data_IF_959288320998
#
_entry.id   IF_959288320998
#
_cell.length_a   1.000
_cell.length_b   1.000
_cell.length_c   1.000
_cell.angle_alpha   90.00
_cell.angle_beta   90.00
_cell.angle_gamma   90.00
#
_symmetry.space_group_name_H-M   'P 1'
#
loop_
_entity.id
_entity.type
_entity.pdbx_description
1 polymer ?
#
# COMPACT_ATOMS: atom_id res chain seq x y z
N UNK A 1 -22.06 -8.09 -17.88
CA UNK A 1 -23.29 -8.17 -17.37
C UNK A 1 -24.23 -7.53 -17.08
N UNK A 2 -23.46 -7.59 -15.38
CA UNK A 2 -24.56 -6.35 -14.66
C UNK A 2 -23.92 -5.14 -14.66
N UNK A 3 -22.40 -4.38 -14.98
CA UNK A 3 -21.61 -3.22 -15.10
C UNK A 3 -22.52 -2.55 -16.54
N UNK A 4 -22.78 -3.58 -17.56
CA UNK A 4 -23.29 -3.47 -18.68
C UNK A 4 -25.07 -2.53 -18.31
N UNK A 5 -25.47 -3.60 -17.66
CA UNK A 5 -27.21 -3.18 -17.35
C UNK A 5 -26.70 -1.62 -16.39
N UNK A 6 -25.89 -1.61 -15.30
CA UNK A 6 -25.71 0.04 -14.51
C UNK A 6 -25.24 1.00 -15.18
N UNK A 7 -24.64 0.78 -16.42
CA UNK A 7 -24.30 1.92 -17.35
C UNK A 7 -24.96 2.58 -18.05
N UNK A 8 -26.09 1.61 -18.51
CA UNK A 8 -26.93 1.68 -19.53
C UNK A 8 -28.41 2.14 -18.76
N UNK A 9 -28.45 2.09 -17.55
CA UNK A 9 -30.01 2.49 -16.55
C UNK A 9 -28.98 3.37 -16.23
N UNK A 10 -27.99 4.25 -15.97
CA UNK A 10 -27.71 5.70 -15.94
C UNK A 10 -27.50 6.14 -16.91
N UNK A 11 -27.32 5.97 -18.55
CA UNK A 11 -27.49 6.87 -19.78
C UNK A 11 -28.89 6.67 -19.72
N UNK A 12 -30.01 6.09 -19.02
CA UNK A 12 -31.08 6.21 -19.48
C UNK A 12 -31.64 7.22 -18.47
N UNK A 13 -30.97 7.73 -17.17
CA UNK A 13 -31.47 8.36 -16.29
C UNK A 13 -30.68 9.89 -16.63
N UNK A 14 -29.65 10.13 -17.29
CA UNK A 14 -29.59 11.03 -17.61
C UNK A 14 -29.98 11.22 -18.72
N UNK A 15 -30.32 10.89 -19.84
CA UNK A 15 -31.35 11.34 -21.01
C UNK A 15 -32.83 11.96 -20.37
N UNK A 16 -33.13 11.12 -18.87
CA UNK A 16 -34.41 11.64 -18.36
C UNK A 16 -34.37 12.53 -17.94
N UNK A 17 -33.17 12.76 -16.85
CA UNK A 17 -32.61 14.21 -16.95
C UNK A 17 -32.80 15.54 -17.60
N UNK A 18 -31.84 15.16 -18.68
CA UNK A 18 -31.85 16.13 -20.02
C UNK A 18 -33.15 16.74 -20.43
N UNK A 19 -34.01 15.57 -20.59
CA UNK A 19 -35.94 16.04 -21.09
C UNK A 19 -36.19 16.67 -19.66
N UNK A 20 -36.01 16.65 -18.84
CA UNK A 20 -36.88 17.81 -17.92
C UNK A 20 -35.71 18.86 -17.60
N UNK A 21 -34.84 19.36 -18.32
CA UNK A 21 -34.35 20.36 -18.24
C UNK A 21 -32.58 20.68 -17.39
N UNK A 22 -32.93 19.50 -16.59
CA UNK A 22 -31.83 19.78 -15.92
C UNK A 22 -30.38 19.16 -17.22
N UNK A 23 -29.44 20.17 -16.63
CA UNK A 23 -28.06 20.30 -17.45
C UNK A 23 -27.60 19.04 -16.95
N UNK A 24 -27.32 18.12 -18.05
CA UNK A 24 -26.32 16.89 -18.01
C UNK A 24 -25.23 17.07 -17.92
N UNK A 25 -24.48 16.63 -16.67
CA UNK A 25 -22.95 17.00 -15.75
C UNK A 25 -22.51 16.56 -16.94
N UNK A 26 -21.81 18.00 -17.56
CA UNK A 26 -20.74 17.73 -18.53
C UNK A 26 -19.91 16.01 -18.10
N UNK A 27 -19.43 15.54 -19.15
CA UNK A 27 -18.31 14.76 -18.66
C UNK A 27 -17.10 15.32 -18.46
N UNK A 28 -16.68 14.92 -16.80
CA UNK A 28 -15.63 15.54 -16.43
C UNK A 28 -14.60 15.00 -17.41
N UNK A 29 -13.82 16.15 -18.20
CA UNK A 29 -12.27 16.10 -18.75
C UNK A 29 -11.31 15.87 -17.26
N UNK A 30 -10.80 14.92 -18.06
CA UNK A 30 -9.88 14.52 -17.68
C UNK A 30 -8.51 15.55 -16.50
N UNK A 31 -8.70 16.32 -15.60
CA UNK A 31 -7.53 17.19 -15.23
C UNK A 31 -6.04 16.65 -15.49
N UNK A 32 -6.33 15.31 -15.72
CA UNK A 32 -4.27 15.12 -15.55
C UNK A 32 -4.21 14.06 -16.69
N UNK A 33 -2.85 14.08 -17.24
CA UNK A 33 -2.49 12.64 -18.05
C UNK A 33 -1.38 12.06 -16.43
N UNK A 34 -1.22 12.22 -15.26
CA UNK A 34 -0.68 12.20 -14.04
C UNK A 34 -1.65 10.82 -13.61
N UNK A 35 -0.47 9.37 -13.86
CA UNK A 35 -1.34 8.43 -13.25
C UNK A 35 -1.44 8.59 -12.05
N UNK A 36 -2.71 7.91 -10.96
CA UNK A 36 -2.67 7.99 -9.62
C UNK A 36 -2.59 6.83 -8.75
N UNK A 37 -1.63 6.38 -7.99
CA UNK A 37 -0.66 4.86 -7.60
C UNK A 37 -1.28 4.59 -6.32
N UNK A 38 -2.06 3.95 -5.80
CA UNK A 38 -2.64 3.67 -4.48
C UNK A 38 -2.21 2.57 -3.89
N UNK A 39 -1.30 2.90 -2.88
CA UNK A 39 -1.11 1.62 -1.62
C UNK A 39 -1.72 1.19 -0.59
N UNK A 40 -1.96 0.41 -0.74
CA UNK A 40 -2.76 -0.18 0.16
C UNK A 40 -1.98 -0.25 1.77
N UNK A 41 -3.12 -0.37 3.08
CA UNK A 41 -2.47 -1.01 4.36
C UNK A 41 -1.91 -2.45 4.12
N UNK A 42 -2.17 -2.42 6.38
CA UNK A 42 -2.07 -3.83 6.51
C UNK A 42 -2.93 -4.79 5.75
N UNK A 43 -2.26 -5.93 5.73
CA UNK A 43 -3.33 -7.06 4.84
C UNK A 43 -4.09 -6.76 3.96
N UNK A 44 -3.50 -5.75 3.11
CA UNK A 44 -4.01 -5.34 1.92
C UNK A 44 -3.44 -5.69 0.49
N UNK A 45 -3.91 -5.67 -0.64
CA UNK A 45 -3.42 -6.09 -1.86
C UNK A 45 -3.97 -4.80 -2.89
N UNK A 46 -3.09 -5.55 -4.09
CA UNK A 46 -3.32 -4.30 -5.29
C UNK A 46 -3.42 -5.53 -6.47
N UNK A 47 -3.55 -4.76 -7.93
CA UNK A 47 -3.64 -5.08 -8.75
C UNK A 47 -2.54 -6.11 -9.30
N UNK A 48 -1.68 -7.04 -8.76
CA UNK A 48 -1.17 -8.24 -8.92
C UNK A 48 -1.20 -9.36 -8.13
N UNK A 49 -2.47 -9.14 -7.05
CA UNK A 49 -3.09 -10.51 -6.21
C UNK A 49 -4.21 -10.45 -7.11
N UNK A 50 -4.84 -11.86 -7.50
CA UNK A 50 -6.13 -12.14 -8.14
C UNK A 50 -7.13 -11.87 -7.39
N UNK A 51 -7.12 -11.81 -5.83
CA UNK A 51 -7.89 -11.29 -5.20
C UNK A 51 -8.98 -9.85 -5.57
N UNK A 52 -8.17 -9.05 -5.97
CA UNK A 52 -8.44 -7.49 -6.46
C UNK A 52 -9.60 -7.76 -7.50
N UNK A 53 -9.37 -8.67 -8.39
CA UNK A 53 -10.72 -9.25 -9.11
C UNK A 53 -11.55 -9.38 -8.80
N UNK A 54 -11.81 -10.06 -7.90
CA UNK A 54 -13.13 -10.78 -6.98
C UNK A 54 -13.61 -9.32 -6.19
N UNK A 55 -12.87 -8.98 -5.32
CA UNK A 55 -13.00 -8.07 -4.50
C UNK A 55 -11.92 -6.97 -4.15
N UNK A 56 -11.60 -6.14 -4.85
CA UNK A 56 -11.22 -4.95 -4.84
C UNK A 56 -10.78 -4.48 -3.35
N UNK A 57 -9.71 -4.50 -2.77
CA UNK A 57 -9.14 -3.73 -1.62
C UNK A 57 -9.72 -1.98 -2.03
N UNK A 58 -9.60 -1.60 -3.06
CA UNK A 58 -10.23 -0.07 -2.85
C UNK A 58 -11.74 -0.21 -3.31
N UNK A 59 -12.81 0.09 -2.15
CA UNK A 59 -13.97 0.36 -2.28
C UNK A 59 -14.59 -1.28 -1.68
N UNK A 60 -14.37 -1.93 -1.33
CA UNK A 60 -14.84 -3.17 -1.08
C UNK A 60 -16.13 -3.77 -1.14
N UNK A 61 -16.76 -3.83 -0.85
CA UNK A 61 -18.51 -4.22 -1.05
C UNK A 61 -19.46 -3.14 -1.55
N UNK A 62 -18.64 -1.75 -1.77
CA UNK A 62 -19.58 -0.84 -2.14
C UNK A 62 -19.10 -0.20 -3.85
N UNK A 63 -18.05 -1.50 -4.65
CA UNK A 63 -17.68 -1.50 -6.22
C UNK A 63 -15.97 -1.12 -5.85
N UNK A 64 -15.52 -0.92 -6.93
CA UNK A 64 -14.12 -0.55 -6.95
C UNK A 64 -13.80 1.04 -7.36
N UNK A 65 -13.29 1.50 -6.57
CA UNK A 65 -12.77 2.86 -6.47
C UNK A 65 -12.03 3.15 -7.85
N UNK A 66 -11.08 2.60 -8.00
CA UNK A 66 -10.59 2.66 -8.78
C UNK A 66 -11.22 2.41 -10.31
N UNK A 67 -12.18 1.50 -10.58
CA UNK A 67 -13.02 1.61 -12.12
C UNK A 67 -13.45 2.99 -11.59
N UNK A 68 -14.69 2.99 -10.82
CA UNK A 68 -15.06 4.73 -10.79
C UNK A 68 -13.99 5.98 -11.25
N UNK A 69 -12.60 6.11 -10.58
CA UNK A 69 -11.92 7.13 -11.34
C UNK A 69 -11.55 6.87 -12.75
N UNK A 70 -11.63 5.42 -13.29
CA UNK A 70 -11.09 5.26 -14.21
C UNK A 70 -12.27 5.94 -15.72
N UNK A 71 -13.61 5.66 -14.58
CA UNK A 71 -14.72 6.15 -16.09
C UNK A 71 -14.68 7.89 -15.87
N UNK A 72 -14.30 7.88 -14.64
CA UNK A 72 -14.14 9.73 -14.51
C UNK A 72 -13.28 10.23 -15.22
N UNK A 73 -11.84 9.28 -15.99
CA UNK A 73 -10.94 9.87 -16.85
C UNK A 73 -9.22 9.70 -15.85
N UNK A 74 -9.81 9.31 -14.65
CA UNK A 74 -8.32 8.85 -14.32
C UNK A 74 -7.70 7.86 -14.47
N UNK A 75 -6.41 7.75 -14.41
CA UNK A 75 -5.48 7.11 -14.93
C UNK A 75 -4.78 6.20 -14.03
N UNK A 76 -5.63 4.55 -13.19
CA UNK A 76 -5.30 4.43 -11.77
C UNK A 76 -4.96 3.25 -11.68
N UNK A 77 -3.88 3.26 -10.90
CA UNK A 77 -3.35 1.64 -10.68
C UNK A 77 -3.06 1.39 -9.10
N UNK A 78 -3.20 0.09 -8.54
CA UNK A 78 -2.77 -0.32 -6.90
C UNK A 78 -1.80 -1.57 -6.93
N UNK A 79 -1.31 -0.85 -6.12
CA UNK A 79 0.13 -1.52 -5.83
C UNK A 79 -0.06 -2.56 -5.14
N UNK A 80 0.60 -4.25 -5.21
CA UNK A 80 0.65 -4.92 -4.33
C UNK A 80 1.86 -4.99 -3.63
N UNK A 81 1.64 -4.49 -2.50
CA UNK A 81 3.32 -4.59 -2.04
C UNK A 81 3.12 -5.50 -0.71
N UNK A 82 3.90 -5.58 0.07
CA UNK A 82 4.13 -7.51 1.30
C UNK A 82 3.13 -6.32 2.60
N UNK A 83 1.88 -7.35 2.53
CA UNK A 83 0.97 -7.02 3.71
C UNK A 83 1.10 -6.66 4.98
N UNK A 84 2.58 -7.31 4.94
CA UNK A 84 2.86 -7.23 6.82
C UNK A 84 4.16 -7.09 6.97
N UNK A 85 5.06 -6.61 5.40
CA UNK A 85 6.41 -6.41 5.47
C UNK A 85 6.27 -4.90 6.05
N UNK A 86 7.73 -4.51 6.42
CA UNK A 86 8.38 -3.07 6.66
C UNK A 86 7.38 -1.97 5.80
N UNK A 87 7.61 -0.47 6.33
CA UNK A 87 7.29 0.58 5.28
C UNK A 87 8.62 0.78 4.40
N UNK A 88 9.68 -0.03 4.54
CA UNK A 88 10.72 0.05 3.85
C UNK A 88 10.76 -0.98 2.84
N UNK A 89 10.36 -2.18 3.19
CA UNK A 89 10.48 -3.09 2.01
C UNK A 89 9.09 -2.85 1.28
N UNK A 90 8.47 -2.56 1.59
CA UNK A 90 7.29 -1.89 0.65
C UNK A 90 7.39 -0.92 -0.27
N UNK A 91 8.02 -0.21 0.38
CA UNK A 91 8.88 0.93 -0.42
C UNK A 91 9.81 0.61 -1.58
N UNK A 92 10.97 -0.55 -1.40
CA UNK A 92 11.32 -1.17 -2.53
C UNK A 92 10.50 -1.87 -3.55
N UNK A 93 9.22 -2.68 -2.64
CA UNK A 93 8.23 -3.56 -3.86
C UNK A 93 7.97 -2.31 -4.93
N UNK A 94 7.19 -1.02 -4.30
CA UNK A 94 6.74 -0.36 -4.94
C UNK A 94 7.36 0.26 -6.12
N UNK A 95 8.57 0.68 -5.64
CA UNK A 95 9.81 1.07 -6.60
C UNK A 95 9.64 -0.27 -7.70
N UNK A 96 10.43 -1.16 -7.33
CA UNK A 96 10.20 -2.27 -8.56
C UNK A 96 8.98 -2.73 -9.28
N UNK A 97 7.66 -2.62 -8.64
CA UNK A 97 6.42 -2.06 -9.67
C UNK A 97 6.04 -0.91 -10.59
N UNK A 98 6.55 0.06 -10.25
CA UNK A 98 6.60 1.13 -10.82
C UNK A 98 7.68 1.36 -12.33
N UNK A 99 8.94 0.59 -12.10
CA UNK A 99 10.31 0.19 -12.55
C UNK A 99 9.90 -1.12 -13.64
N UNK A 100 9.31 -1.97 -13.06
CA UNK A 100 8.91 -3.47 -13.72
C UNK A 100 10.37 -4.21 -13.91
N UNK A 101 11.26 -4.44 -12.56
CA UNK A 101 12.29 -4.64 -12.07
C UNK A 101 12.18 -5.83 -11.12
N UNK A 102 13.39 -6.37 -10.31
CA UNK A 102 13.71 -7.30 -9.31
C UNK A 102 13.42 -6.22 -8.16
N UNK A 103 13.05 -6.67 -7.14
CA UNK A 103 12.89 -5.61 -5.56
C UNK A 103 14.50 -5.80 -5.09
N UNK A 104 15.07 -4.80 -5.41
CA UNK A 104 16.25 -4.98 -3.81
C UNK A 104 16.08 -4.36 -2.97
N UNK A 105 15.89 -4.57 -1.57
CA UNK A 105 15.84 -4.24 -0.44
C UNK A 105 17.06 -3.68 0.50
N UNK A 106 18.34 -3.35 -0.52
CA UNK A 106 19.27 -2.95 -0.21
C UNK A 106 20.29 -4.00 0.20
N UNK A 107 21.62 -3.60 0.32
CA UNK A 107 22.63 -4.12 0.93
C UNK A 107 22.66 -4.44 2.29
N UNK A 108 22.87 -2.96 2.64
CA UNK A 108 22.98 -2.86 4.32
C UNK A 108 21.59 -2.85 4.38
N UNK A 109 20.68 -3.18 4.19
CA UNK A 109 19.42 -3.03 4.71
C UNK A 109 19.00 -4.92 5.46
N UNK A 110 19.34 -5.05 4.18
CA UNK A 110 19.04 -7.05 4.52
C UNK A 110 20.31 -7.76 4.74
N UNK A 111 21.67 -7.00 5.19
CA UNK A 111 22.26 -7.43 5.59
C UNK A 111 21.83 -7.36 7.41
N UNK A 112 21.56 -6.36 7.95
CA UNK A 112 21.17 -5.79 9.05
C UNK A 112 19.72 -6.24 9.55
N UNK A 113 18.74 -7.05 8.96
CA UNK A 113 18.02 -7.82 9.20
C UNK A 113 18.26 -9.20 9.00
N UNK A 114 19.21 -9.76 8.28
CA UNK A 114 19.03 -11.10 8.05
C UNK A 114 18.30 -11.58 7.01
N UNK A 115 18.04 -11.09 5.76
CA UNK A 115 17.22 -11.41 5.13
C UNK A 115 17.91 -11.46 3.12
N UNK A 116 17.18 -12.18 2.43
CA UNK A 116 17.73 -11.95 1.06
C UNK A 116 17.37 -10.63 0.68
N UNK A 117 18.33 -9.79 -0.23
CA UNK A 117 19.13 -8.69 -0.88
C UNK A 117 17.83 -8.82 -1.81
N UNK A 118 17.62 -9.74 -2.63
CA UNK A 118 16.68 -9.73 -3.66
C UNK A 118 15.07 -10.37 -3.56
N UNK A 119 14.15 -9.84 -3.89
CA UNK A 119 13.05 -10.29 -4.00
C UNK A 119 11.72 -10.51 -4.93
N UNK A 120 11.04 -10.56 -5.49
CA UNK A 120 10.02 -10.87 -6.65
C UNK A 120 10.47 -9.86 -7.97
N UNK A 121 10.57 -10.52 -8.91
CA UNK A 121 10.64 -9.96 -9.74
C UNK A 121 9.25 -9.41 -10.99
N UNK A 122 9.16 -7.99 -11.10
CA UNK A 122 7.91 -7.57 -11.79
C UNK A 122 8.58 -7.40 -13.58
N UNK A 123 7.88 -8.09 -14.11
CA UNK A 123 8.49 -8.27 -16.06
C UNK A 123 8.02 -7.12 -16.43
N UNK A 124 6.80 -6.54 -16.27
CA UNK A 124 6.30 -5.18 -16.55
C UNK A 124 5.87 -4.34 -15.62
N UNK A 125 5.90 -2.94 -15.34
CA UNK A 125 5.98 -1.89 -15.39
C UNK A 125 4.17 -2.21 -14.44
N UNK A 126 3.77 -1.28 -13.31
CA UNK A 126 2.33 -0.90 -13.19
C UNK A 126 1.69 -0.06 -14.59
N UNK A 127 2.84 0.30 -15.10
CA UNK A 127 2.75 1.59 -16.09
C UNK A 127 3.39 2.05 -16.78
N UNK A 128 3.95 1.97 -18.41
CA UNK A 128 4.98 2.93 -18.84
C UNK A 128 5.61 4.25 -18.56
N UNK A 129 6.16 4.22 -18.49
CA UNK A 129 6.90 5.62 -18.80
C UNK A 129 6.87 6.85 -17.40
N UNK A 130 6.81 5.98 -16.14
CA UNK A 130 6.71 7.00 -15.30
C UNK A 130 8.41 7.39 -14.91
N UNK A 131 8.83 8.52 -14.56
CA UNK A 131 10.00 9.84 -14.58
C UNK A 131 9.25 11.35 -14.46
N UNK A 132 10.32 11.87 -15.18
CA UNK A 132 10.13 13.66 -15.09
C UNK A 132 8.76 13.91 -15.76
N UNK A 133 8.81 13.20 -17.15
CA UNK A 133 7.99 13.46 -18.00
C UNK A 133 6.19 12.95 -17.36
N UNK A 134 6.79 11.97 -16.33
CA UNK A 134 5.32 11.19 -16.63
C UNK A 134 5.24 10.86 -14.78
N UNK A 135 4.98 12.00 -14.20
CA UNK A 135 4.93 11.81 -12.50
C UNK A 135 3.37 11.39 -12.18
N UNK A 136 3.62 10.84 -10.74
CA UNK A 136 2.47 10.26 -10.15
C UNK A 136 2.08 11.37 -9.20
N UNK A 137 0.72 10.65 -8.85
CA UNK A 137 0.31 11.17 -7.53
C UNK A 137 0.23 9.91 -6.65
N UNK A 138 0.89 10.00 -5.19
CA UNK A 138 0.82 8.75 -4.59
C UNK A 138 -0.28 8.41 -3.43
N UNK A 139 -1.13 7.72 -3.52
CA UNK A 139 -2.30 7.69 -2.35
C UNK A 139 -1.60 6.60 -1.53
N UNK A 140 -1.74 6.96 0.06
CA UNK A 140 -1.93 5.33 1.06
C UNK A 140 -2.35 5.62 1.60
N UNK A 141 -3.32 4.83 1.78
CA UNK A 141 -4.34 4.14 3.11
C UNK A 141 -3.54 3.42 4.11
N UNK A 142 -4.19 3.88 5.34
CA UNK A 142 -3.26 3.26 6.70
C UNK A 142 -2.21 2.98 6.78
N UNK A 143 -1.37 1.57 6.81
CA UNK A 143 -0.28 1.54 6.72
C UNK A 143 0.56 2.11 5.35
N UNK A 144 -0.24 1.93 4.61
CA UNK A 144 0.20 2.36 2.99
C UNK A 144 0.79 4.23 3.29
N UNK A 145 0.01 4.61 4.12
CA UNK A 145 0.65 6.45 4.07
C UNK A 145 1.87 6.50 4.78
N UNK A 146 2.48 5.82 5.57
CA UNK A 146 4.42 5.30 5.73
C UNK A 146 4.89 5.00 4.71
N UNK A 147 4.46 3.95 4.16
CA UNK A 147 4.84 3.37 2.51
C UNK A 147 5.20 4.09 1.99
N UNK A 148 4.14 5.07 1.35
CA UNK A 148 4.62 6.29 0.70
C UNK A 148 5.16 7.26 0.72
N UNK A 149 5.27 7.73 1.95
CA UNK A 149 6.16 8.90 2.38
C UNK A 149 7.40 8.36 2.84
N UNK A 150 7.90 7.15 3.23
CA UNK A 150 8.92 6.47 3.02
C UNK A 150 9.79 6.66 1.46
N UNK A 151 8.94 5.82 0.99
CA UNK A 151 9.18 5.79 -0.74
C UNK A 151 9.21 6.80 -1.17
N UNK A 152 8.90 8.05 -1.03
CA UNK A 152 8.80 9.47 -1.49
C UNK A 152 10.20 10.23 -0.86
N UNK A 153 10.51 10.00 0.41
CA UNK A 153 11.70 10.26 1.07
C UNK A 153 13.37 9.45 0.51
N UNK A 154 13.01 8.39 0.04
CA UNK A 154 14.18 7.46 -0.58
C UNK A 154 14.43 7.64 -2.11
N UNK A 155 13.31 8.07 -2.95
CA UNK A 155 13.16 8.49 -4.21
C UNK A 155 13.98 9.70 -4.40
N UNK A 156 13.44 10.84 -3.25
CA UNK A 156 14.18 12.29 -3.56
C UNK A 156 15.54 12.02 -3.03
N UNK A 157 16.13 11.46 -1.85
CA UNK A 157 17.54 11.86 -1.10
C UNK A 157 17.82 10.48 -1.27
N UNK A 158 17.79 9.27 -1.82
CA UNK A 158 18.17 8.28 -1.62
C UNK A 158 18.80 7.78 -0.46
N UNK A 159 19.51 6.51 -0.18
CA UNK A 159 20.44 6.00 1.28
C UNK A 159 21.93 6.23 0.42
N UNK A 160 22.37 6.76 1.74
CA UNK A 160 23.83 6.71 1.65
C UNK A 160 24.94 5.18 2.01
N UNK A 161 24.11 5.22 3.22
CA UNK A 161 24.29 3.56 3.16
C UNK A 161 24.44 1.95 2.58
N UNK A 162 23.44 2.34 2.00
CA UNK A 162 23.14 1.32 0.67
C UNK A 162 23.83 1.77 -0.41
N UNK A 163 24.10 2.49 -1.04
CA UNK A 163 25.68 3.11 -1.93
C UNK A 163 26.48 2.96 -1.48
N UNK A 164 26.99 3.00 0.05
CA UNK A 164 28.47 2.65 0.40
C UNK A 164 28.89 1.30 0.48
N UNK A 165 27.46 0.38 0.61
CA UNK A 165 27.59 -1.24 1.13
C UNK A 165 27.51 -2.03 -0.45
N UNK A 166 27.10 -1.12 -1.29
CA UNK A 166 27.01 -1.88 -3.06
C UNK A 166 27.49 -0.76 -3.69
N UNK A 167 28.27 0.13 -4.10
CA UNK A 167 28.84 1.26 -4.78
C UNK A 167 28.61 0.80 -6.31
N UNK A 168 28.68 -0.48 -6.73
CA UNK A 168 29.06 -1.00 -8.08
C UNK A 168 27.91 -0.98 -8.56
N UNK A 169 26.28 -1.71 -7.71
CA UNK A 169 25.22 -2.31 -7.97
C UNK A 169 24.08 -2.19 -6.83
N UNK A 170 24.23 -0.72 -6.35
CA UNK A 170 23.27 -0.45 -5.71
C UNK A 170 22.03 0.19 -6.71
N UNK A 171 20.84 -0.30 -6.57
CA UNK A 171 19.57 0.13 -6.78
C UNK A 171 19.54 1.51 -7.53
N UNK A 172 19.13 2.58 -7.91
CA UNK A 172 18.91 3.65 -8.73
C UNK A 172 17.55 3.99 -7.25
N UNK A 173 17.10 3.31 -7.10
CA UNK A 173 16.37 4.21 -5.88
C UNK A 173 17.01 4.93 -4.87
N UNK A 174 18.02 3.68 -4.47
CA UNK A 174 18.41 4.26 -3.18
C UNK A 174 19.59 5.42 -3.93
N UNK A 175 19.35 5.92 -5.07
CA UNK A 175 20.56 7.05 -5.24
C UNK A 175 19.73 8.37 -5.40
N UNK A 176 18.59 8.28 -5.35
CA UNK A 176 17.86 9.44 -5.06
C UNK A 176 17.74 9.84 -6.85
N UNK A 177 17.66 11.39 -6.16
CA UNK A 177 17.49 12.26 -7.47
C UNK A 177 15.97 12.06 -8.17
N UNK A 178 14.67 11.61 -7.99
CA UNK A 178 13.36 11.89 -8.45
C UNK A 178 12.12 12.37 -7.91
N UNK A 179 12.73 13.47 -7.04
CA UNK A 179 12.03 14.82 -6.89
C UNK A 179 10.81 15.12 -7.67
N UNK A 180 11.17 15.12 -8.95
CA UNK A 180 10.31 15.28 -10.23
C UNK A 180 9.72 14.68 -10.67
N UNK A 181 9.65 13.35 -9.97
CA UNK A 181 8.96 12.31 -10.44
C UNK A 181 7.34 12.24 -9.68
N UNK A 182 7.91 12.54 -9.22
CA UNK A 182 6.40 12.29 -8.13
C UNK A 182 5.27 13.81 -7.61
N UNK A 183 4.39 14.01 -8.23
CA UNK A 183 3.82 15.39 -8.21
C UNK A 183 3.04 15.69 -6.76
N UNK A 184 2.20 14.69 -6.31
CA UNK A 184 1.81 14.53 -4.93
C UNK A 184 1.50 13.34 -3.71
N UNK A 185 2.45 13.47 -2.63
CA UNK A 185 1.78 12.18 -1.78
C UNK A 185 0.58 12.77 -1.10
N UNK A 186 -0.92 11.69 -1.18
CA UNK A 186 -2.02 11.74 0.04
C UNK A 186 -1.91 10.97 0.57
N UNK A 187 -2.28 11.06 1.67
CA UNK A 187 -2.47 9.88 3.22
C UNK A 187 -4.07 9.75 3.38
N UNK A 188 -4.76 8.72 3.88
CA UNK A 188 -5.85 8.65 4.20
C UNK A 188 -6.09 7.48 5.44
N UNK A 189 -6.28 8.07 6.27
CA UNK A 189 -6.23 7.34 7.55
C UNK A 189 -4.86 6.73 7.97
N UNK A 190 -3.92 7.31 7.84
CA UNK A 190 -2.75 6.89 7.96
C UNK A 190 -2.58 6.92 9.77
N UNK A 191 -1.72 6.07 10.53
CA UNK A 191 -1.32 6.15 11.98
C UNK A 191 -0.22 6.71 11.54
N UNK A 192 -0.33 8.05 11.59
CA UNK A 192 1.75 8.74 11.16
C UNK A 192 2.38 9.04 12.56
N UNK A 193 1.49 9.02 13.53
CA UNK A 193 2.22 8.45 15.25
C UNK A 193 2.25 7.30 15.49
N UNK A 194 2.18 6.34 14.47
CA UNK A 194 1.52 4.98 15.16
C UNK A 194 0.48 4.44 15.65
N UNK A 195 -0.02 3.45 16.13
CA UNK A 195 -1.04 3.26 16.58
C UNK A 195 -0.67 2.16 18.04
N UNK A 196 -2.29 2.57 19.16
CA UNK A 196 -2.48 1.93 20.32
C UNK A 196 -3.83 1.08 20.15
N UNK A 197 -4.29 0.37 18.93
CA UNK A 197 -5.14 -0.41 18.70
C UNK A 197 -5.43 -1.78 18.86
N UNK A 198 -4.18 -2.33 19.13
CA UNK A 198 -3.77 -3.29 19.54
C UNK A 198 -3.14 -2.87 21.10
N UNK A 199 -3.34 -3.34 22.26
CA UNK A 199 -2.72 -3.21 23.68
C UNK A 199 -1.49 -4.06 23.69
N UNK A 200 -1.21 -4.94 22.56
CA UNK A 200 -0.30 -6.15 22.50
C UNK A 200 0.97 -5.41 21.65
N UNK A 201 0.73 -4.36 21.17
CA UNK A 201 1.76 -3.28 20.28
C UNK A 201 2.81 -2.42 21.27
N UNK A 202 3.62 -3.17 22.48
CA UNK A 202 3.79 -2.36 23.26
C UNK A 202 5.07 -2.32 22.46
N UNK A 203 5.80 -1.22 23.25
CA UNK A 203 6.83 -0.73 22.78
C UNK A 203 8.36 -1.39 22.26
N UNK A 204 8.52 -2.64 22.80
CA UNK A 204 9.00 -3.61 23.21
C UNK A 204 8.44 -4.78 22.95
N UNK A 205 7.58 -5.09 22.44
CA UNK A 205 6.89 -6.19 21.85
C UNK A 205 6.45 -6.13 20.35
N UNK A 206 7.13 -6.79 19.66
CA UNK A 206 6.41 -6.64 17.91
C UNK A 206 6.08 -8.08 17.53
N UNK A 207 5.59 -8.57 18.98
CA UNK A 207 4.53 -9.81 18.57
C UNK A 207 3.40 -10.03 19.08
N UNK A 208 2.25 -8.97 18.89
CA UNK A 208 0.77 -7.84 18.91
C UNK A 208 0.29 -9.65 18.81
N UNK A 209 -0.88 -9.34 19.38
CA UNK A 209 -1.89 -10.45 19.25
C UNK A 209 -2.34 -10.22 17.95
N UNK A 210 -2.44 -9.58 17.21
CA UNK A 210 -2.85 -9.16 15.66
C UNK A 210 -1.76 -9.85 14.65
N UNK A 211 -0.27 -9.24 14.84
CA UNK A 211 0.43 -9.33 14.18
C UNK A 211 1.24 -11.15 14.25
N UNK A 212 1.08 -11.82 15.06
CA UNK A 212 1.91 -12.99 15.21
C UNK A 212 0.88 -14.39 14.48
N UNK A 213 -0.43 -13.91 15.14
CA UNK A 213 -1.45 -15.04 13.90
C UNK A 213 -0.98 -14.91 12.90
N UNK A 214 -1.10 -13.40 11.91
CA UNK A 214 -0.98 -12.98 10.29
C UNK A 214 -0.02 -13.87 10.28
N UNK A 215 1.72 -13.80 10.66
CA UNK A 215 2.87 -14.11 10.09
C UNK A 215 2.78 -15.79 10.37
N UNK A 216 2.03 -16.06 11.32
CA UNK A 216 1.29 -17.32 11.72
C UNK A 216 0.90 -18.48 10.02
N UNK A 217 -0.14 -17.67 9.93
CA UNK A 217 -0.95 -17.81 8.66
C UNK A 217 -0.26 -17.48 7.34
N UNK A 218 0.33 -16.67 7.15
CA UNK A 218 1.52 -16.45 6.16
C UNK A 218 2.69 -17.54 5.81
N UNK A 219 3.28 -18.03 6.93
CA UNK A 219 4.48 -18.97 6.81
C UNK A 219 3.43 -20.12 6.98
N UNK A 220 2.25 -20.34 7.21
CA UNK A 220 1.36 -21.96 6.99
C UNK A 220 1.32 -21.87 5.80
N UNK A 221 0.45 -20.87 5.42
CA UNK A 221 -0.58 -21.40 4.09
C UNK A 221 0.27 -20.51 2.79
N UNK A 222 0.85 -19.24 3.13
CA UNK A 222 1.50 -18.73 2.16
C UNK A 222 2.00 -19.36 0.95
N UNK A 223 2.45 -20.85 1.45
CA UNK A 223 3.03 -21.46 0.52
C UNK A 223 1.97 -22.18 -1.01
N UNK A 224 0.86 -22.19 -0.55
CA UNK A 224 -0.16 -23.06 -0.74
C UNK A 224 -0.09 -22.85 -2.32
N UNK A 225 -0.03 -23.27 -3.33
CA UNK A 225 -0.16 -22.62 -5.04
C UNK A 225 -1.66 -21.83 -5.29
N UNK A 226 -2.43 -22.03 -4.73
CA UNK A 226 -3.54 -21.55 -4.43
C UNK A 226 -3.57 -20.67 -3.80
N UNK A 227 -3.38 -20.36 -2.23
CA UNK A 227 -3.25 -18.52 -1.80
C UNK A 227 -1.90 -17.97 -2.33
N UNK A 228 -1.27 -18.28 -2.63
CA UNK A 228 -0.03 -17.89 -3.75
C UNK A 228 -0.34 -17.10 -4.86
N UNK A 229 -1.06 -17.95 -5.03
CA UNK A 229 -1.89 -17.40 -6.76
C UNK A 229 -3.18 -16.15 -6.69
N UNK A 230 -3.41 -16.17 -5.33
CA UNK A 230 -4.56 -15.23 -4.98
C UNK A 230 -4.10 -14.32 -4.46
N UNK A 231 -3.06 -14.23 -3.26
CA UNK A 231 -2.93 -13.47 -2.38
C UNK A 231 -1.03 -13.55 -1.97
N UNK A 232 -0.37 -12.61 -2.23
CA UNK A 232 1.14 -13.05 -2.44
C UNK A 232 1.35 -11.97 -1.10
N UNK A 233 1.65 -12.83 0.07
CA UNK A 233 2.71 -12.31 1.03
C UNK A 233 3.94 -11.00 1.33
N UNK A 234 4.49 -11.72 -0.05
CA UNK A 234 5.68 -11.38 -0.22
C UNK A 234 6.90 -11.42 0.84
N UNK A 235 6.85 -12.37 1.00
CA UNK A 235 8.12 -12.68 2.24
C UNK A 235 8.78 -13.78 1.65
N UNK A 236 9.34 -13.60 0.72
CA UNK A 236 10.38 -14.34 -0.11
C UNK A 236 11.77 -14.43 0.94
N UNK A 237 11.99 -13.04 1.17
CA UNK A 237 13.33 -12.56 1.16
C UNK A 237 13.56 -13.43 2.84
N UNK A 238 12.88 -13.44 3.42
CA UNK A 238 12.77 -13.93 4.25
C UNK A 238 12.48 -15.87 4.53
N UNK A 239 12.79 -16.12 3.10
CA UNK A 239 12.13 -18.01 3.35
C UNK A 239 10.81 -17.91 3.63
N UNK A 240 10.23 -17.16 3.75
CA UNK A 240 8.65 -17.52 4.22
C UNK A 240 7.89 -18.26 3.23
N UNK A 241 7.46 -17.30 1.98
CA UNK A 241 6.92 -17.57 0.43
C UNK A 241 7.58 -18.29 -0.19
N UNK A 242 6.98 -19.23 -0.75
CA UNK A 242 7.19 -20.18 -2.17
C UNK A 242 8.75 -19.72 -3.19
N UNK A 243 9.49 -20.14 -3.34
CA UNK A 243 9.90 -21.67 -4.28
C UNK A 243 8.95 -22.43 -4.74
N UNK A 244 8.27 -22.55 -6.38
CA UNK A 244 7.74 -23.62 -6.73
C UNK A 244 8.04 -24.82 -5.99
N UNK A 245 7.69 -25.77 -4.94
CA UNK A 245 7.44 -27.40 -4.97
C UNK A 245 8.01 -27.53 -3.25
N UNK A 246 8.30 -26.23 -2.29
CA UNK A 246 8.00 -26.69 -0.94
C UNK A 246 7.17 -26.55 -0.36
N UNK A 247 6.06 -27.88 -0.32
CA UNK A 247 4.80 -27.18 0.17
C UNK A 247 4.82 -27.72 2.02
N UNK A 248 6.16 -28.25 2.27
CA UNK A 248 5.89 -28.48 3.92
C UNK A 248 5.95 -27.92 4.73
N UNK A 249 4.95 -27.73 5.91
CA UNK A 249 5.87 -27.03 7.01
C UNK A 249 6.99 -27.51 7.91
N UNK A 250 7.92 -27.35 8.04
CA UNK A 250 9.45 -27.92 8.58
C UNK A 250 9.34 -26.77 9.59
N UNK A 251 10.57 -27.39 10.49
CA UNK A 251 10.78 -26.50 11.63
C UNK A 251 11.79 -25.45 11.30
N UNK A 252 12.51 -25.64 10.27
CA UNK A 252 13.58 -24.58 9.45
C UNK A 252 12.12 -23.39 9.31
N UNK A 253 11.40 -23.72 8.72
CA UNK A 253 10.02 -22.68 8.57
C UNK A 253 9.88 -21.72 9.78
N UNK A 254 10.12 -22.47 11.15
CA UNK A 254 9.37 -21.67 12.60
C UNK A 254 10.94 -20.41 12.84
N UNK A 255 12.06 -21.22 12.32
CA UNK A 255 12.84 -20.14 12.46
C UNK A 255 13.10 -18.93 11.79
N UNK A 256 12.58 -19.41 10.28
CA UNK A 256 12.17 -18.24 9.53
C UNK A 256 11.61 -16.81 9.76
N UNK A 257 10.23 -17.77 10.63
CA UNK A 257 8.77 -16.85 11.24
C UNK A 257 9.38 -16.16 12.22
N UNK A 258 10.65 -16.75 13.19
CA UNK A 258 11.09 -16.18 14.28
C UNK A 258 12.21 -15.10 14.11
N UNK A 259 12.79 -15.40 12.84
CA UNK A 259 14.09 -14.02 12.71
C UNK A 259 13.00 -13.37 11.81
N UNK A 260 11.63 -13.26 11.17
CA UNK A 260 11.27 -12.16 10.53
C UNK A 260 10.57 -11.68 11.65
N UNK A 261 10.01 -12.17 13.03
CA UNK A 261 8.78 -11.29 14.16
C UNK A 261 10.12 -10.56 14.85
N UNK A 262 11.54 -11.02 14.92
CA UNK A 262 12.81 -10.50 15.72
C UNK A 262 13.21 -9.47 15.11
N UNK A 263 13.19 -9.48 13.64
CA UNK A 263 14.08 -8.28 12.85
C UNK A 263 13.74 -6.95 13.12
N UNK A 264 12.51 -6.89 13.74
CA UNK A 264 11.66 -5.55 13.71
C UNK A 264 11.66 -4.77 12.21
N UNK A 265 12.10 -5.53 10.81
CA UNK A 265 11.99 -5.84 9.88
C UNK A 265 10.20 -6.00 9.36
N UNK A 266 9.12 -5.12 9.68
CA UNK A 266 7.89 -5.62 9.59
C UNK A 266 6.66 -4.63 10.09
N UNK A 267 5.55 -5.12 9.39
CA UNK A 267 4.54 -3.79 9.60
C UNK A 267 4.20 -3.62 11.35
N UNK A 268 4.60 -4.58 12.02
CA UNK A 268 3.87 -4.77 13.61
C UNK A 268 5.03 -3.82 13.86
N UNK A 269 6.01 -3.26 14.02
CA UNK A 269 7.13 -2.18 14.31
C UNK A 269 6.81 -1.17 13.90
N UNK A 270 6.68 -0.79 12.58
CA UNK A 270 6.65 0.47 11.97
C UNK A 270 5.27 0.97 12.41
N UNK A 271 4.43 0.25 12.72
CA UNK A 271 2.96 0.75 13.29
C UNK A 271 3.36 0.82 14.84
N UNK A 272 4.09 0.41 15.49
CA UNK A 272 4.45 0.76 17.14
C UNK A 272 4.31 2.40 17.02
N UNK A 273 4.18 3.09 18.16
CA UNK A 273 4.61 4.27 18.29
C UNK A 273 5.78 4.31 18.74
N UNK A 274 6.59 3.71 18.68
CA UNK A 274 8.56 3.81 18.68
C UNK A 274 9.12 3.43 17.24
N UNK A 275 8.52 2.17 16.10
CA UNK A 275 8.59 2.64 15.07
C UNK A 275 8.21 3.81 14.02
N UNK A 276 7.04 4.22 14.61
CA UNK A 276 6.81 5.07 13.63
C UNK A 276 7.42 6.62 14.11
N UNK A 277 7.70 6.43 15.86
CA UNK A 277 8.77 7.75 15.94
C UNK A 277 10.04 7.49 14.96
N UNK A 278 10.75 6.49 14.87
CA UNK A 278 11.93 6.15 13.83
C UNK A 278 11.56 6.47 12.30
N UNK A 279 11.04 6.10 11.92
CA UNK A 279 9.96 6.73 10.45
C UNK A 279 10.25 7.88 10.62
N UNK A 280 9.67 8.67 11.38
CA UNK A 280 9.37 10.10 11.12
C UNK A 280 10.62 11.11 11.31
N UNK A 281 11.55 10.56 12.04
CA UNK A 281 13.00 10.77 12.30
C UNK A 281 13.19 10.96 11.04
N UNK A 282 12.94 10.26 9.79
CA UNK A 282 14.02 9.73 9.33
C UNK A 282 13.22 10.40 7.41
N UNK A 283 11.88 11.05 7.91
CA UNK A 283 11.04 11.19 6.70
C UNK A 283 10.71 12.70 6.45
N UNK A 284 11.04 13.66 5.77
CA UNK A 284 10.55 15.07 5.57
C UNK A 284 9.97 15.17 4.29
N UNK A 285 8.97 16.51 4.46
CA UNK A 285 8.37 17.11 3.34
C UNK A 285 9.29 17.45 2.09
N UNK A 286 9.31 16.72 0.69
CA UNK A 286 10.04 17.45 0.10
C UNK A 286 9.88 18.28 -0.63
N UNK A 287 10.77 19.52 -0.97
CA UNK A 287 10.44 20.58 -1.80
C UNK A 287 9.77 20.35 -3.39
N UNK A 288 8.79 21.04 -3.99
CA UNK A 288 8.25 20.75 -4.89
C UNK A 288 6.94 19.26 -4.96
N UNK A 289 6.53 19.40 -4.13
CA UNK A 289 5.86 18.05 -4.24
C UNK A 289 4.69 18.25 -3.02
N UNK A 290 3.55 18.13 -3.58
CA UNK A 290 2.47 18.10 -2.51
C UNK A 290 2.24 17.30 -1.87
N UNK A 291 1.90 17.21 -0.57
CA UNK A 291 1.49 16.72 0.84
C UNK A 291 -0.02 17.06 1.20
N UNK A 292 -0.72 16.01 1.03
CA UNK A 292 -2.21 15.95 1.44
C UNK A 292 -2.45 14.58 2.99
N UNK A 293 -3.11 14.76 3.75
CA UNK A 293 -3.72 13.73 5.14
C UNK A 293 -5.12 14.32 5.42
N UNK A 294 -5.50 12.80 5.18
CA UNK A 294 -7.00 12.81 5.62
C UNK A 294 -7.26 11.83 6.72
N UNK A 295 -8.04 12.86 7.49
CA UNK A 295 -8.38 12.07 8.99
C UNK A 295 -9.48 11.37 8.90
N UNK A 296 -10.02 10.59 9.30
CA UNK A 296 -11.36 9.71 9.08
C UNK A 296 -11.62 9.38 10.69
N UNK A 297 -12.98 9.26 11.01
CA UNK A 297 -13.24 9.24 12.43
C UNK A 297 -14.82 8.71 12.45
N UNK A 298 -14.51 7.37 12.82
CA UNK A 298 -15.93 6.47 12.59
C UNK A 298 -16.36 5.88 14.30
N UNK A 299 -16.23 6.70 15.02
CA UNK A 299 -17.21 6.51 16.19
C UNK A 299 -17.55 7.99 17.02
N UNK A 300 -18.90 7.56 17.84
CA UNK A 300 -19.52 8.87 17.94
C UNK A 300 -19.90 8.36 19.71
N UNK A 301 -19.45 9.81 20.52
CA UNK A 301 -19.77 9.63 21.81
C UNK A 301 -21.01 9.21 21.81
N UNK A 302 -21.23 8.46 23.12
CA UNK A 302 -22.52 8.11 23.76
C UNK A 302 -23.44 8.70 24.87
N UNK A 303 -22.92 9.84 24.87
CA UNK A 303 -23.33 10.79 26.00
C UNK A 303 -23.33 9.72 27.35
N UNK A 304 -22.32 8.84 27.68
CA UNK A 304 -21.97 8.66 28.86
C UNK A 304 -20.54 8.55 29.22
N UNK A 305 -19.56 9.12 28.62
CA UNK A 305 -18.28 9.38 28.09
C UNK A 305 -17.75 8.54 27.88
N UNK A 306 -18.27 7.37 26.99
CA UNK A 306 -17.57 6.34 26.25
C UNK A 306 -17.64 6.72 24.58
N UNK A 307 -16.47 6.53 23.66
CA UNK A 307 -17.34 6.63 21.97
C UNK A 307 -17.32 4.61 21.71
N UNK A 308 -18.45 4.98 20.75
CA UNK A 308 -19.13 3.91 19.81
C UNK A 308 -18.60 3.66 18.78
N UNK A 309 -18.33 2.35 17.95
CA UNK A 309 -17.95 3.05 16.55
C UNK A 309 -19.40 2.72 15.93
N UNK A 310 -19.78 3.93 15.33
CA UNK A 310 -20.87 4.02 14.47
C UNK A 310 -20.88 3.98 13.51
N UNK A 311 -21.69 2.19 12.89
CA UNK A 311 -21.89 1.40 12.21
C UNK A 311 -22.12 2.15 10.73
N UNK A 312 -23.05 3.21 11.21
CA UNK A 312 -24.05 4.23 10.19
C UNK A 312 -22.64 5.05 9.44
N UNK A 313 -22.03 5.35 10.43
CA UNK A 313 -20.62 6.16 9.32
C UNK A 313 -20.07 5.70 8.67
N UNK A 314 -19.92 4.56 9.04
CA UNK A 314 -19.07 3.47 7.73
C UNK A 314 -20.01 3.27 6.88
N UNK A 315 -21.06 4.14 6.42
CA UNK A 315 -21.75 3.27 5.27
C UNK A 315 -22.21 5.36 5.03
N UNK A 316 -21.99 6.10 5.43
CA UNK A 316 -21.95 7.66 4.70
C UNK A 316 -20.59 7.55 4.04
N UNK A 317 -19.55 6.63 4.23
CA UNK A 317 -18.36 6.88 3.50
C UNK A 317 -18.60 5.93 1.84
N UNK A 318 -20.18 5.48 1.78
CA UNK A 318 -20.30 5.19 0.40
C UNK A 318 -20.42 6.00 -0.77
N UNK A 319 -20.53 7.39 -0.55
CA UNK A 319 -20.73 8.33 -1.81
C UNK A 319 -19.44 9.35 -1.46
N UNK A 320 -18.83 9.02 -2.80
CA UNK A 320 -17.26 9.90 -2.56
C UNK A 320 -17.76 12.02 -2.46
N UNK A 321 -19.10 12.09 -2.31
CA UNK A 321 -19.52 13.36 -1.75
C UNK A 321 -19.35 14.27 -0.21
N UNK A 322 -18.93 12.67 0.18
CA UNK A 322 -18.91 13.25 1.54
C UNK A 322 -17.34 13.30 1.71
N UNK A 323 -16.57 13.16 1.15
CA UNK A 323 -15.02 13.12 0.85
C UNK A 323 -14.47 14.67 0.36
N UNK A 324 -15.18 15.45 0.20
CA UNK A 324 -14.77 17.45 -0.65
C UNK A 324 -15.75 18.04 0.34
#
# INVERSE_FOLDING_TARGET
>A
MLQQISAALLTIIQLLLALFGFPAKGTPQPQTDTPCVFVHGLGGWGNYDTVNEVAPYWGMTTGSLLAYLESEGYDCYAASVGPISSAWDRACELYAQLTGTTVDYGAAHSAAHNHDRYGKTYAQPLFSGWGPEKRIHLFGHSFGGATVRLFTQIACEGIQEEIDASPTDVSPFFRGGMDSWIYSVTTLAAPHNGTTMDGAMREDDATGAIYLPLTTLAGAIGNLPVVNGMYDFQLSQFGLTTLPGSYAFNVARLSEMLNFTSSRDHAGYDLSLRGAYDLNCQIKAQPGIYYFSYAACATQADGKGNWAVSYTHLRAHETLSDLV
#
